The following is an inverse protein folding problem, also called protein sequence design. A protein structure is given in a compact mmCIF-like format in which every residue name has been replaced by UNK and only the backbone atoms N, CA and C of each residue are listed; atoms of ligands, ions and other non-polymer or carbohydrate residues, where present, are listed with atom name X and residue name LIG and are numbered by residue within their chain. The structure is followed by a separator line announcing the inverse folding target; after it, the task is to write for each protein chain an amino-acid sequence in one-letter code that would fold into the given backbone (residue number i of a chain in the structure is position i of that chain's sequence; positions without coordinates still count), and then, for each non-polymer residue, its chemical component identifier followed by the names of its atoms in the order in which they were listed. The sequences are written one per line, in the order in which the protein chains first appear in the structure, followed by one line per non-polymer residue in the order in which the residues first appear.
data_IF_438657864441
#
_entry.id   IF_438657864441
#
_cell.length_a   1.000
_cell.length_b   1.000
_cell.length_c   1.000
_cell.angle_alpha   90.00
_cell.angle_beta   90.00
_cell.angle_gamma   90.00
#
_symmetry.space_group_name_H-M   'P 1'
#
loop_
_entity.id
_entity.type
_entity.pdbx_description
1 polymer ?
#
# COMPACT_ATOMS: atom_id res chain seq x y z
N UNK A 1 -3.49 13.86 -18.26
CA UNK A 1 -4.50 13.36 -17.50
C UNK A 1 -3.75 14.21 -16.14
N UNK A 2 -5.07 15.17 -15.75
CA UNK A 2 -5.05 15.66 -14.32
C UNK A 2 -5.74 15.06 -13.12
N UNK A 3 -4.12 14.78 -11.84
CA UNK A 3 -4.48 13.86 -11.22
C UNK A 3 -4.87 15.25 -9.67
N UNK A 4 -6.14 14.96 -9.12
CA UNK A 4 -6.58 15.40 -8.10
C UNK A 4 -6.39 14.87 -6.92
N UNK A 5 -5.78 15.31 -6.10
CA UNK A 5 -5.92 14.54 -4.58
C UNK A 5 -6.37 14.87 -3.33
N UNK A 6 -7.42 14.74 -2.86
CA UNK A 6 -7.80 15.51 -1.68
C UNK A 6 -7.07 14.80 -0.60
N UNK A 7 -6.55 15.47 0.23
CA UNK A 7 -5.67 15.31 1.29
C UNK A 7 -4.48 14.68 0.38
N UNK A 8 -3.37 15.47 1.18
CA UNK A 8 -1.88 15.13 0.88
C UNK A 8 -1.07 14.68 1.92
N UNK A 9 -1.18 13.43 2.25
CA UNK A 9 -0.61 12.87 3.58
C UNK A 9 0.64 12.04 3.26
N UNK A 10 1.06 10.82 3.75
CA UNK A 10 2.38 9.90 3.57
C UNK A 10 1.51 9.01 1.99
N UNK A 11 0.70 8.55 2.31
CA UNK A 11 0.38 7.96 0.94
C UNK A 11 0.08 8.64 -0.50
N UNK A 12 -0.63 10.26 -0.57
CA UNK A 12 -0.57 10.84 -1.49
C UNK A 12 1.20 11.17 -2.26
N UNK A 13 1.58 11.56 -1.16
CA UNK A 13 3.25 11.71 -1.31
C UNK A 13 3.95 10.53 -2.11
N UNK A 14 3.87 9.51 -1.23
CA UNK A 14 3.88 8.10 -1.93
C UNK A 14 3.48 7.73 -3.32
N UNK A 15 2.43 8.15 -3.56
CA UNK A 15 1.83 7.96 -5.07
C UNK A 15 2.19 9.03 -6.04
N UNK A 16 2.72 10.00 -5.79
CA UNK A 16 3.30 11.37 -6.41
C UNK A 16 4.71 11.13 -6.63
N UNK A 17 5.49 11.05 -5.65
CA UNK A 17 6.60 10.41 -5.86
C UNK A 17 7.03 9.61 -6.73
N UNK A 18 6.45 7.88 -6.80
CA UNK A 18 6.33 7.35 -7.82
C UNK A 18 6.14 7.35 -9.59
N UNK A 19 4.94 8.85 -9.52
CA UNK A 19 4.48 8.88 -10.52
C UNK A 19 5.53 10.32 -11.09
N UNK A 20 5.98 10.61 -10.51
CA UNK A 20 6.71 12.10 -10.81
C UNK A 20 7.85 11.58 -11.98
N UNK A 21 7.89 12.41 -13.24
CA UNK A 21 8.46 11.93 -14.53
C UNK A 21 7.82 11.29 -15.38
N UNK A 22 6.15 10.77 -14.79
CA UNK A 22 5.77 10.46 -15.98
C UNK A 22 5.08 11.94 -16.71
N UNK A 23 5.74 11.56 -17.96
CA UNK A 23 5.52 13.24 -18.92
C UNK A 23 3.78 13.88 -19.01
N UNK A 24 3.06 12.88 -18.71
CA UNK A 24 1.80 13.33 -19.65
C UNK A 24 0.93 13.64 -18.38
N UNK A 25 1.59 13.54 -16.95
CA UNK A 25 0.17 13.40 -15.34
C UNK A 25 1.01 15.09 -15.28
N UNK A 26 -0.32 15.91 -15.06
CA UNK A 26 -0.44 17.09 -14.32
C UNK A 26 -1.21 16.64 -12.56
N UNK A 27 -0.39 17.16 -11.63
CA UNK A 27 -0.81 17.06 -9.82
C UNK A 27 -1.74 17.81 -9.74
N UNK A 28 -2.82 18.21 -8.79
CA UNK A 28 -2.92 18.80 -7.95
C UNK A 28 -2.93 18.25 -6.85
N UNK A 29 -3.88 19.11 -5.72
CA UNK A 29 -4.20 18.53 -4.17
C UNK A 29 -5.05 19.93 -3.59
N UNK A 30 -6.09 19.14 -2.62
CA UNK A 30 -6.86 19.58 -1.43
C UNK A 30 -5.91 19.24 -0.21
N UNK A 31 -5.90 20.19 0.43
CA UNK A 31 -5.81 19.82 2.04
C UNK A 31 -5.43 20.40 3.04
N UNK A 32 -5.50 20.51 4.18
CA UNK A 32 -5.58 21.71 5.11
C UNK A 32 -4.30 22.68 4.96
N UNK A 33 -2.99 22.35 5.15
CA UNK A 33 -1.92 22.85 4.97
C UNK A 33 -1.23 22.76 3.47
N UNK A 34 -0.50 23.83 2.99
CA UNK A 34 0.10 23.71 1.58
C UNK A 34 1.41 22.95 1.97
N UNK A 35 1.59 22.40 1.23
CA UNK A 35 2.67 21.70 1.01
C UNK A 35 4.08 21.91 -0.36
N UNK A 36 5.17 21.69 0.11
CA UNK A 36 6.38 22.03 -0.62
C UNK A 36 6.77 20.65 -1.78
N UNK A 37 5.91 21.06 -2.75
CA UNK A 37 5.56 19.75 -4.03
C UNK A 37 5.27 20.73 -5.42
N UNK A 38 6.04 20.19 -5.90
CA UNK A 38 5.72 20.52 -7.68
C UNK A 38 4.24 19.99 -8.26
N UNK A 39 3.02 20.84 -7.73
CA UNK A 39 1.92 20.26 -7.44
C UNK A 39 0.73 21.26 -7.13
N UNK A 40 -0.24 21.56 -8.16
CA UNK A 40 -0.77 22.85 -7.63
C UNK A 40 -1.83 22.55 -6.75
N UNK A 41 -2.10 23.56 -5.83
CA UNK A 41 -3.13 23.74 -4.73
C UNK A 41 -3.98 24.51 -4.92
N UNK A 42 -5.11 23.93 -4.16
CA UNK A 42 -6.94 24.48 -4.54
C UNK A 42 -7.35 24.49 -2.54
N UNK A 43 -7.61 25.45 -2.34
CA UNK A 43 -8.14 25.23 -1.18
C UNK A 43 -9.66 25.29 -1.05
N UNK A 44 -10.35 25.19 -2.42
CA UNK A 44 -11.67 24.18 -2.06
C UNK A 44 -11.67 22.98 -2.92
N UNK A 45 -12.50 22.27 -2.97
CA UNK A 45 -12.85 21.50 -3.87
C UNK A 45 -13.58 21.20 -4.82
N UNK A 46 -13.79 22.16 -5.33
CA UNK A 46 -14.59 22.86 -6.81
C UNK A 46 -13.74 23.21 -7.71
N UNK A 47 -13.12 23.77 -7.75
CA UNK A 47 -11.61 24.03 -8.41
C UNK A 47 -10.68 23.13 -8.37
N UNK A 48 -10.22 22.10 -7.76
CA UNK A 48 -9.53 20.87 -7.63
C UNK A 48 -10.67 19.89 -8.36
N UNK A 49 -11.98 19.67 -8.68
CA UNK A 49 -12.81 19.03 -9.34
C UNK A 49 -13.03 19.60 -10.94
N UNK A 50 -12.59 20.83 -10.92
CA UNK A 50 -12.86 21.44 -12.37
C UNK A 50 -11.52 20.91 -13.05
N UNK A 51 -10.34 21.33 -12.40
CA UNK A 51 -9.33 20.89 -13.20
C UNK A 51 -9.07 18.98 -13.06
N UNK A 52 -9.32 18.20 -12.18
CA UNK A 52 -8.88 16.83 -11.80
C UNK A 52 -9.77 15.99 -13.23
N UNK A 53 -9.21 14.87 -13.76
CA UNK A 53 -9.82 13.70 -14.17
C UNK A 53 -9.58 12.92 -13.73
N UNK A 54 -8.64 12.39 -12.79
CA UNK A 54 -9.00 11.38 -11.58
C UNK A 54 -8.64 12.12 -10.50
N UNK A 55 -9.60 11.83 -9.81
CA UNK A 55 -10.26 12.12 -7.81
C UNK A 55 -9.29 10.86 -7.15
N UNK A 56 -8.01 10.75 -6.22
CA UNK A 56 -7.43 10.33 -5.50
C UNK A 56 -8.18 10.42 -3.87
N UNK A 57 -8.97 9.95 -3.28
CA UNK A 57 -9.48 10.28 -1.94
C UNK A 57 -8.28 9.69 -0.89
N UNK A 58 -6.75 10.50 -0.76
CA UNK A 58 -5.92 10.10 0.23
C UNK A 58 -6.35 10.60 1.29
N UNK A 59 -7.34 10.75 2.01
CA UNK A 59 -7.86 11.06 3.58
C UNK A 59 -7.57 10.14 4.30
N UNK A 60 -7.94 10.16 5.49
CA UNK A 60 -8.00 9.31 6.83
C UNK A 60 -9.31 8.90 6.66
N UNK A 61 -9.56 7.43 7.14
CA UNK A 61 -11.31 6.88 7.04
C UNK A 61 -12.06 7.49 7.80
N UNK A 62 -11.68 8.15 8.53
CA UNK A 62 -12.33 9.51 9.57
C UNK A 62 -12.69 10.33 9.15
N UNK A 63 -12.28 11.09 7.88
CA UNK A 63 -12.73 11.91 7.31
C UNK A 63 -13.56 11.88 5.63
N UNK A 64 -13.60 10.59 5.83
CA UNK A 64 -14.26 10.07 3.87
C UNK A 64 -15.57 10.99 4.18
N UNK A 65 -16.30 10.18 5.20
CA UNK A 65 -17.63 10.83 4.99
C UNK A 65 -17.90 12.51 4.81
N UNK A 66 -17.28 12.92 5.92
CA UNK A 66 -17.44 14.44 5.23
C UNK A 66 -16.79 15.33 4.36
N UNK A 67 -16.11 14.43 3.61
CA UNK A 67 -15.64 14.71 2.30
C UNK A 67 -16.62 14.31 0.98
N UNK A 68 -17.15 13.12 1.19
CA UNK A 68 -18.52 12.75 0.42
C UNK A 68 -19.77 13.46 -0.09
N UNK A 69 -19.61 13.86 1.47
CA UNK A 69 -20.67 14.97 1.66
C UNK A 69 -20.89 16.39 1.06
N UNK A 70 -19.62 16.86 1.09
CA UNK A 70 -18.65 17.56 0.65
C UNK A 70 -19.02 17.77 -1.10
N UNK A 71 -18.73 16.79 -1.62
CA UNK A 71 -18.30 16.24 -3.13
C UNK A 71 -20.07 16.15 -3.46
N UNK A 72 -21.10 15.58 -3.27
CA UNK A 72 -22.57 15.49 -3.70
C UNK A 72 -22.83 16.53 -4.36
N UNK A 73 -22.86 18.05 -3.94
CA UNK A 73 -23.32 19.06 -4.38
C UNK A 73 -22.76 19.72 -5.74
N UNK A 74 -21.33 19.37 -5.80
CA UNK A 74 -20.46 19.56 -6.77
C UNK A 74 -20.45 18.53 -8.30
N UNK A 75 -20.26 19.46 -9.12
CA UNK A 75 -20.32 19.09 -10.50
C UNK A 75 -19.14 17.93 -10.62
N UNK A 76 -19.67 16.17 -11.18
CA UNK A 76 -18.90 15.34 -11.11
C UNK A 76 -18.44 14.40 -12.51
N UNK A 77 -19.62 14.85 -13.24
CA UNK A 77 -19.42 14.19 -15.04
C UNK A 77 -18.49 13.73 -15.86
N UNK A 78 -17.90 12.81 -15.62
CA UNK A 78 -17.02 12.14 -16.55
C UNK A 78 -15.65 12.36 -15.07
N UNK A 79 -15.93 12.00 -13.81
CA UNK A 79 -14.79 12.10 -13.49
C UNK A 79 -14.19 10.53 -12.63
N UNK A 80 -13.63 10.03 -12.26
CA UNK A 80 -13.16 8.99 -11.86
C UNK A 80 -12.76 9.05 -10.41
N UNK A 81 -13.29 8.30 -9.41
CA UNK A 81 -12.58 8.54 -8.01
C UNK A 81 -12.21 7.05 -7.80
N UNK A 82 -10.61 7.70 -7.04
CA UNK A 82 -10.09 6.19 -6.63
C UNK A 82 -9.79 6.57 -5.15
N UNK A 83 -9.99 5.35 -4.22
CA UNK A 83 -9.68 5.51 -3.18
C UNK A 83 -9.19 4.11 -2.41
N UNK A 84 -7.92 4.59 -1.90
CA UNK A 84 -7.40 3.83 -0.88
C UNK A 84 -7.59 3.86 0.62
N UNK A 85 -8.71 3.71 0.88
CA UNK A 85 -9.50 4.02 1.93
C UNK A 85 -9.79 2.80 2.96
N UNK A 86 -8.94 1.83 3.82
CA UNK A 86 -8.83 0.91 4.26
C UNK A 86 -10.67 1.15 4.82
N UNK A 87 -11.04 -0.07 4.91
CA UNK A 87 -12.11 -0.20 5.03
C UNK A 87 -13.62 0.07 4.77
N UNK A 88 -13.47 0.90 3.86
CA UNK A 88 -14.46 1.10 2.88
C UNK A 88 -14.46 0.90 1.18
N UNK A 89 -16.00 0.30 1.33
CA UNK A 89 -16.12 -0.48 -0.20
C UNK A 89 -16.44 0.65 -1.22
N UNK A 90 -16.70 0.30 -2.95
CA UNK A 90 -17.46 1.02 -3.86
C UNK A 90 -18.40 1.19 -3.43
N UNK A 91 -19.56 0.17 -3.04
CA UNK A 91 -21.05 0.48 -2.77
C UNK A 91 -21.09 1.86 -1.40
N UNK A 92 -20.01 1.75 -0.62
CA UNK A 92 -20.42 3.09 0.47
C UNK A 92 -19.81 4.02 -0.39
N UNK A 93 -18.87 4.24 -1.20
CA UNK A 93 -18.70 5.53 -2.18
C UNK A 93 -19.74 6.08 -3.02
N UNK A 94 -20.96 4.94 -3.79
CA UNK A 94 -21.76 4.95 -4.29
C UNK A 94 -22.62 5.67 -4.08
N UNK A 95 -22.99 5.31 -2.63
CA UNK A 95 -24.28 5.83 -1.84
C UNK A 95 -24.44 7.41 -1.91
N UNK A 96 -22.91 7.75 -1.52
CA UNK A 96 -22.67 9.29 -1.36
C UNK A 96 -22.51 10.08 -3.25
N UNK A 97 -22.07 9.35 -3.99
CA UNK A 97 -21.75 9.90 -4.99
C UNK A 97 -22.42 9.73 -6.59
N UNK A 98 -23.41 8.77 -6.52
CA UNK A 98 -24.45 8.20 -7.26
C UNK A 98 -23.29 6.59 -7.68
N UNK A 99 -24.15 5.73 -8.25
CA UNK A 99 -24.50 5.05 -9.12
C UNK A 99 -23.38 5.07 -10.58
N UNK A 100 -23.72 5.99 -11.16
CA UNK A 100 -22.86 6.96 -12.51
C UNK A 100 -21.59 7.32 -12.24
N UNK A 101 -20.96 7.40 -11.11
CA UNK A 101 -19.88 7.70 -10.86
C UNK A 101 -18.77 6.35 -11.17
N UNK A 102 -17.84 5.91 -11.66
CA UNK A 102 -16.33 5.12 -12.02
C UNK A 102 -15.62 5.44 -10.43
N UNK A 103 -15.65 4.87 -10.15
CA UNK A 103 -14.84 3.89 -8.74
C UNK A 103 -13.91 3.23 -8.84
N UNK A 104 -12.78 3.37 -8.57
CA UNK A 104 -11.98 2.29 -8.34
C UNK A 104 -11.25 2.28 -6.78
N UNK A 105 -11.65 1.18 -6.07
CA UNK A 105 -10.93 1.10 -4.75
C UNK A 105 -9.41 0.16 -4.96
N UNK A 106 -8.81 0.61 -4.55
CA UNK A 106 -7.30 0.29 -4.09
C UNK A 106 -6.31 -0.06 -3.11
N UNK A 107 -5.88 -1.13 -2.70
CA UNK A 107 -5.00 -0.98 -1.60
C UNK A 107 -3.78 -1.13 -2.04
N UNK A 108 -2.73 -0.35 -1.98
CA UNK A 108 -1.44 -0.16 -1.74
C UNK A 108 -0.56 -0.17 -0.80
N UNK A 109 0.80 0.28 -1.06
CA UNK A 109 1.58 0.39 0.45
C UNK A 109 2.34 1.30 0.01
N UNK A 110 3.43 2.11 0.81
CA UNK A 110 4.29 2.98 0.57
C UNK A 110 5.17 2.67 0.09
N UNK A 111 5.45 1.59 -0.19
CA UNK A 111 6.90 0.62 -1.47
C UNK A 111 5.98 1.19 -2.68
N UNK A 112 4.72 2.00 -3.07
CA UNK A 112 4.61 2.53 -4.28
C UNK A 112 5.53 3.76 -4.96
N UNK A 113 6.08 4.58 -3.63
CA UNK A 113 6.79 5.48 -4.04
C UNK A 113 7.99 4.85 -4.66
N UNK A 114 8.89 3.56 -4.44
CA UNK A 114 9.47 3.21 -4.97
C UNK A 114 9.40 2.14 -6.59
N UNK A 115 8.35 2.19 -6.79
CA UNK A 115 7.41 1.13 -7.74
C UNK A 115 7.48 -0.18 -7.68
N UNK A 116 7.56 -0.33 -6.46
CA UNK A 116 7.56 -2.05 -5.40
C UNK A 116 6.03 -1.97 -4.45
N UNK A 117 5.18 -1.41 -4.94
CA UNK A 117 4.26 -2.04 -4.19
C UNK A 117 3.48 -3.20 -4.73
N UNK A 118 3.11 -3.79 -3.94
CA UNK A 118 2.37 -5.19 -4.23
C UNK A 118 -0.04 -4.20 -3.82
N UNK A 119 -0.60 -3.71 -4.82
CA UNK A 119 -1.58 -3.30 -4.95
C UNK A 119 -2.93 -3.77 -5.62
N UNK A 120 -3.97 -4.29 -4.23
CA UNK A 120 -5.23 -4.61 -5.36
C UNK A 120 -5.95 -3.71 -5.86
N UNK A 121 -6.90 -4.08 -6.66
CA UNK A 121 -7.62 -2.97 -7.43
C UNK A 121 -8.88 -3.64 -7.56
N UNK A 122 -10.10 -2.96 -7.50
CA UNK A 122 -11.23 -3.24 -7.64
C UNK A 122 -12.06 -2.28 -8.61
N UNK A 123 -13.22 -2.71 -9.44
CA UNK A 123 -13.81 -1.24 -9.69
C UNK A 123 -15.40 -1.53 -9.98
N UNK A 124 -15.89 -0.46 -9.86
CA UNK A 124 -17.52 -0.64 -10.27
C UNK A 124 -17.86 -0.56 -11.71
N UNK A 125 -16.87 -0.24 -12.32
CA UNK A 125 -17.09 0.04 -13.86
C UNK A 125 -15.96 -0.72 -14.58
N UNK A 126 -15.52 -2.01 -15.26
CA UNK A 126 -15.01 -2.36 -15.73
C UNK A 126 -14.11 -1.83 -16.99
N UNK A 127 -15.35 -1.97 -17.95
CA UNK A 127 -15.10 -1.18 -19.56
C UNK A 127 -14.90 0.45 -19.47
N UNK A 128 -14.65 1.36 -17.78
CA UNK A 128 -14.32 2.45 -18.32
C UNK A 128 -12.54 2.93 -18.78
N UNK A 129 -12.77 3.54 -19.67
CA UNK A 129 -11.11 3.59 -20.04
C UNK A 129 -10.27 4.03 -18.65
N UNK A 130 -10.61 5.38 -17.96
CA UNK A 130 -9.85 5.65 -16.86
C UNK A 130 -9.60 4.37 -15.78
N UNK A 131 -10.40 3.81 -15.25
CA UNK A 131 -10.20 2.21 -14.60
C UNK A 131 -9.41 1.70 -15.17
N UNK A 132 -9.05 1.27 -16.53
CA UNK A 132 -8.35 0.35 -17.14
C UNK A 132 -6.56 1.32 -16.88
N UNK A 133 -6.61 2.71 -17.67
CA UNK A 133 -5.57 3.61 -17.33
C UNK A 133 -4.99 3.42 -15.89
N UNK A 134 -5.93 3.63 -15.04
CA UNK A 134 -5.64 3.34 -13.16
C UNK A 134 -4.73 1.91 -12.97
N UNK A 135 -5.29 0.76 -13.87
CA UNK A 135 -4.87 -0.31 -13.33
C UNK A 135 -3.30 -0.44 -14.31
N UNK A 136 -3.01 0.45 -15.52
CA UNK A 136 -1.86 -0.01 -15.84
C UNK A 136 -0.64 1.18 -15.44
N UNK A 137 -1.12 2.40 -14.64
CA UNK A 137 -0.13 3.36 -13.74
C UNK A 137 0.06 2.35 -12.19
N UNK A 138 -0.83 1.77 -12.20
CA UNK A 138 -0.37 1.36 -10.51
C UNK A 138 0.42 -0.38 -11.06
N UNK A 139 0.60 -0.42 -11.97
CA UNK A 139 1.39 -1.90 -12.72
C UNK A 139 2.25 -1.49 -13.02
N UNK A 140 2.80 0.04 -13.58
CA UNK A 140 4.26 0.54 -13.64
C UNK A 140 4.86 0.73 -12.15
N UNK A 141 3.78 1.14 -11.40
CA UNK A 141 4.07 1.24 -9.78
C UNK A 141 4.10 0.30 -8.90
N UNK A 142 4.33 -1.02 -9.33
CA UNK A 142 4.85 -1.95 -9.10
C UNK A 142 3.86 -3.24 -9.43
N UNK A 143 3.93 -4.25 -8.68
CA UNK A 143 2.60 -5.32 -9.37
C UNK A 143 1.37 -5.03 -8.78
N UNK A 144 0.27 -4.72 -9.82
CA UNK A 144 -1.30 -4.54 -9.01
C UNK A 144 -1.67 -5.93 -9.70
N UNK A 145 -2.84 -6.61 -8.93
CA UNK A 145 -3.79 -7.02 -8.81
C UNK A 145 -5.54 -7.06 -9.02
N UNK A 146 -6.07 -7.14 -10.08
CA UNK A 146 -8.02 -7.24 -9.75
C UNK A 146 -8.02 -8.34 -8.61
N UNK A 147 -8.97 -7.80 -7.66
CA UNK A 147 -9.09 -8.48 -6.80
C UNK A 147 -10.88 -8.19 -6.86
N UNK A 148 -11.36 -9.24 -5.87
CA UNK A 148 -13.27 -9.10 -5.37
C UNK A 148 -13.01 -8.24 -4.45
N UNK A 149 -13.57 -7.17 -3.80
CA UNK A 149 -13.74 -6.29 -2.38
C UNK A 149 -13.80 -7.50 -1.46
N UNK A 150 -14.25 -8.49 -1.62
CA UNK A 150 -14.29 -9.94 -0.27
C UNK A 150 -12.83 -10.00 0.43
N UNK A 151 -11.99 -10.13 -0.89
CA UNK A 151 -10.65 -9.88 -0.58
C UNK A 151 -9.65 -9.15 0.40
N UNK A 152 -10.17 -7.40 0.14
CA UNK A 152 -9.24 -6.39 0.57
C UNK A 152 -9.36 -6.40 2.18
N UNK A 153 -9.62 -7.06 2.57
CA UNK A 153 -9.03 -7.37 4.52
C UNK A 153 -8.16 -8.07 4.45
N UNK A 154 -7.96 -9.32 4.12
CA UNK A 154 -6.91 -10.09 4.22
C UNK A 154 -5.91 -9.82 3.31
N UNK A 155 -6.26 -8.84 1.87
CA UNK A 155 -4.82 -8.51 1.56
C UNK A 155 -4.35 -6.66 2.24
N UNK A 156 -5.52 -5.99 3.10
CA UNK A 156 -5.01 -5.01 3.70
C UNK A 156 -3.97 -5.50 4.76
N UNK A 157 -3.84 -6.85 5.28
CA UNK A 157 -3.41 -7.30 6.14
C UNK A 157 -2.11 -7.73 5.88
N UNK A 158 -1.96 -8.12 5.03
CA UNK A 158 -0.60 -9.09 4.08
C UNK A 158 0.21 -7.84 3.80
N UNK A 159 -0.54 -7.28 2.71
CA UNK A 159 0.27 -6.34 1.93
C UNK A 159 -0.11 -4.75 2.02
N UNK A 160 -0.85 -4.51 2.61
CA UNK A 160 -0.88 -2.91 3.16
C UNK A 160 -0.05 -3.06 4.17
N UNK A 161 -0.51 -3.33 5.85
CA UNK A 161 0.32 -3.45 6.73
C UNK A 161 1.43 -4.68 6.49
N UNK A 162 1.66 -5.16 5.92
CA UNK A 162 3.12 -6.34 6.14
C UNK A 162 4.23 -5.61 6.00
N UNK A 163 4.75 -4.47 5.28
CA UNK A 163 5.56 -3.65 5.41
C UNK A 163 6.29 -3.16 6.82
N UNK A 164 5.57 -3.10 7.48
CA UNK A 164 5.17 -2.34 8.85
C UNK A 164 5.75 -3.97 9.87
N UNK A 165 5.06 -4.69 9.10
CA UNK A 165 5.49 -5.96 10.03
C UNK A 165 7.15 -6.81 9.74
N UNK A 166 7.78 -6.55 8.80
CA UNK A 166 8.77 -6.97 7.93
C UNK A 166 9.58 -5.95 9.01
N UNK A 167 9.53 -4.54 8.75
CA UNK A 167 10.40 -3.65 9.30
C UNK A 167 10.58 -3.79 10.49
N UNK A 168 8.90 -4.25 11.50
CA UNK A 168 9.21 -5.34 13.08
C UNK A 168 10.46 -6.64 13.06
N UNK A 169 10.16 -7.29 12.07
CA UNK A 169 11.46 -8.54 12.18
C UNK A 169 12.75 -7.51 12.11
N UNK A 170 12.81 -6.65 11.04
CA UNK A 170 14.41 -6.12 10.96
C UNK A 170 14.95 -5.39 12.06
N UNK A 171 14.10 -4.91 12.84
CA UNK A 171 14.11 -4.21 13.89
C UNK A 171 14.73 -5.35 15.21
N UNK A 172 14.04 -6.19 15.27
CA UNK A 172 14.69 -7.09 16.06
C UNK A 172 16.39 -7.52 15.77
N UNK A 173 16.19 -7.85 14.45
CA UNK A 173 17.76 -8.27 14.20
C UNK A 173 18.96 -6.93 14.47
N UNK A 174 18.24 -5.55 14.42
CA UNK A 174 19.19 -4.30 14.68
C UNK A 174 19.38 -4.44 16.29
N UNK A 175 18.79 -4.80 16.63
CA UNK A 175 18.38 -4.80 17.97
C UNK A 175 19.61 -5.82 18.75
N UNK A 176 19.52 -6.83 18.10
CA UNK A 176 20.47 -8.14 18.67
C UNK A 176 21.79 -7.35 17.64
N UNK A 177 21.64 -6.70 17.24
CA UNK A 177 23.33 -6.31 16.01
C UNK A 177 23.85 -5.20 16.97
N UNK A 178 23.47 -4.84 18.09
CA UNK A 178 24.25 -3.73 19.17
C UNK A 178 24.72 -4.16 19.68
N UNK A 179 24.70 -5.49 19.99
CA UNK A 179 25.93 -6.42 20.89
C UNK A 179 26.99 -6.23 20.27
N UNK A 180 27.41 -5.97 18.93
CA UNK A 180 28.40 -6.13 18.11
C UNK A 180 29.31 -4.58 18.94
N UNK A 181 30.65 -4.54 18.55
CA UNK A 181 31.43 -3.22 18.43
C UNK A 181 32.29 -2.60 17.37
N UNK A 182 30.49 -2.04 16.56
CA UNK A 182 30.68 -1.42 15.59
C UNK A 182 30.00 -0.32 15.60
N UNK A 183 30.02 0.52 15.13
CA UNK A 183 29.26 1.91 14.84
C UNK A 183 27.64 1.86 14.51
N UNK A 184 27.01 2.14 14.30
CA UNK A 184 25.41 2.15 14.26
C UNK A 184 25.12 2.39 12.35
N UNK A 185 26.67 3.35 11.65
CA UNK A 185 26.32 3.45 10.10
C UNK A 185 26.31 2.06 9.72
N UNK A 186 27.81 1.56 10.42
CA UNK A 186 28.23 -0.22 9.78
C UNK A 186 26.85 -0.55 9.84
N UNK A 187 26.48 -0.92 11.05
CA UNK A 187 25.31 -1.78 11.64
C UNK A 187 24.18 -1.55 10.52
N UNK A 188 23.98 -0.64 10.64
CA UNK A 188 23.04 0.09 9.39
C UNK A 188 23.08 -0.61 7.94
N UNK A 189 24.23 -0.59 7.23
CA UNK A 189 24.80 -1.12 5.78
C UNK A 189 24.58 -2.31 6.17
N UNK A 190 25.11 -3.23 7.39
CA UNK A 190 25.03 -4.60 7.39
C UNK A 190 23.76 -5.29 7.42
N UNK A 191 23.18 -4.65 8.40
CA UNK A 191 21.58 -5.47 8.08
C UNK A 191 20.73 -5.07 6.83
N UNK A 192 20.53 -3.67 5.78
CA UNK A 192 20.17 -3.60 5.07
C UNK A 192 21.13 -4.85 4.13
N UNK A 193 22.02 -4.95 3.94
CA UNK A 193 22.89 -6.13 2.79
C UNK A 193 22.47 -7.18 3.42
N UNK A 194 22.12 -7.91 4.31
CA UNK A 194 21.47 -8.94 4.94
C UNK A 194 19.80 -9.26 4.61
N UNK A 195 19.10 -7.87 4.63
CA UNK A 195 17.64 -8.18 3.96
C UNK A 195 17.91 -8.30 2.64
N UNK A 196 18.58 -7.37 1.90
CA UNK A 196 18.50 -7.38 0.16
C UNK A 196 19.08 -8.50 -0.22
N UNK A 197 19.96 -8.96 0.38
CA UNK A 197 20.77 -10.58 -0.03
C UNK A 197 19.58 -12.24 0.36
N UNK A 198 18.94 -11.67 1.32
CA UNK A 198 18.42 -12.99 1.48
C UNK A 198 16.54 -13.13 0.38
N UNK A 199 16.65 -11.92 0.37
CA UNK A 199 15.61 -10.95 -0.93
C UNK A 199 15.98 -11.46 -2.09
N UNK A 200 16.99 -11.16 -2.67
CA UNK A 200 17.65 -11.48 -3.96
C UNK A 200 17.89 -13.02 -4.09
N UNK A 201 18.34 -13.77 -2.91
CA UNK A 201 18.11 -15.47 -2.84
C UNK A 201 16.87 -16.05 -3.28
N UNK A 202 15.88 -16.00 -2.42
CA UNK A 202 14.82 -15.84 -2.69
C UNK A 202 14.05 -16.11 -4.25
N UNK A 203 14.55 -14.68 -4.33
CA UNK A 203 14.04 -13.63 -6.41
C UNK A 203 14.76 -14.93 -7.09
N UNK A 204 16.00 -15.14 -6.91
CA UNK A 204 16.99 -16.01 -7.91
C UNK A 204 16.52 -17.27 -8.21
N UNK A 205 15.38 -18.02 -6.95
CA UNK A 205 15.75 -19.56 -7.02
C UNK A 205 13.87 -20.16 -6.74
N UNK A 206 12.67 -19.04 -6.55
CA UNK A 206 11.71 -18.98 -6.25
C UNK A 206 11.03 -19.71 -7.23
N UNK A 207 11.55 -20.30 -8.54
CA UNK A 207 11.18 -21.09 -10.08
C UNK A 207 11.25 -22.32 -9.51
N UNK A 208 12.19 -22.92 -9.16
CA UNK A 208 13.09 -24.34 -8.59
C UNK A 208 12.79 -24.37 -7.24
N UNK A 209 12.73 -23.86 -6.27
CA UNK A 209 12.44 -24.02 -4.73
C UNK A 209 11.52 -23.54 -4.38
N UNK A 210 10.85 -24.54 -3.29
CA UNK A 210 9.49 -23.95 -2.26
C UNK A 210 10.65 -22.92 -1.06
N UNK A 211 10.18 -22.12 -0.26
CA UNK A 211 10.43 -21.44 0.80
C UNK A 211 11.23 -22.66 1.61
N UNK A 212 10.48 -23.55 1.72
CA UNK A 212 10.95 -24.70 3.10
C UNK A 212 12.24 -25.43 2.14
N UNK A 213 12.16 -25.61 1.05
CA UNK A 213 13.72 -25.67 0.47
C UNK A 213 14.91 -24.95 0.45
N UNK A 214 14.56 -23.32 0.15
CA UNK A 214 15.26 -22.30 0.42
C UNK A 214 15.93 -22.71 1.48
N UNK A 215 15.06 -23.06 2.47
CA UNK A 215 15.08 -22.29 4.29
C UNK A 215 16.48 -24.25 4.75
N UNK A 216 16.00 -25.12 3.58
CA UNK A 216 16.77 -26.43 4.64
C UNK A 216 18.29 -26.32 3.83
N UNK A 217 18.16 -25.44 2.19
CA UNK A 217 19.29 -25.28 1.58
C UNK A 217 20.30 -24.45 2.45
N UNK A 218 20.06 -23.28 3.24
CA UNK A 218 21.02 -22.80 4.03
C UNK A 218 21.13 -23.29 5.84
N UNK A 219 20.81 -24.18 5.64
CA UNK A 219 20.32 -24.85 7.03
C UNK A 219 21.34 -26.16 7.46
N UNK A 220 22.21 -26.58 7.34
CA UNK A 220 23.30 -27.70 7.78
C UNK A 220 22.88 -27.88 9.28
N UNK A 221 23.19 -29.35 9.67
CA UNK A 221 22.84 -30.45 10.29
C UNK A 221 23.56 -30.02 11.62
N UNK A 222 22.73 -29.69 12.54
CA UNK A 222 23.28 -29.59 13.31
C UNK A 222 23.72 -28.20 13.73
N UNK A 223 23.88 -27.44 12.82
CA UNK A 223 24.65 -25.92 12.68
C UNK A 223 23.80 -24.41 14.00
N UNK A 224 24.27 -23.26 14.01
CA UNK A 224 23.30 -22.88 14.65
C UNK A 224 21.91 -22.53 13.37
N UNK A 225 21.90 -22.17 12.34
CA UNK A 225 20.59 -22.04 11.59
C UNK A 225 19.77 -23.56 12.16
N UNK A 226 20.17 -24.01 12.48
CA UNK A 226 19.26 -25.42 12.94
C UNK A 226 18.71 -25.17 14.25
N UNK A 227 19.42 -24.78 14.79
CA UNK A 227 18.95 -24.70 16.90
C UNK A 227 18.15 -23.66 16.80
N UNK A 228 18.41 -22.35 15.80
CA UNK A 228 17.40 -20.93 15.30
C UNK A 228 16.31 -21.10 14.81
N UNK A 229 16.35 -22.63 14.49
CA UNK A 229 15.19 -22.92 13.63
C UNK A 229 14.40 -23.99 14.60
N UNK A 230 14.98 -24.47 15.32
CA UNK A 230 14.31 -25.62 16.31
C UNK A 230 13.56 -24.70 17.95
N UNK A 231 14.12 -23.93 17.63
CA UNK A 231 13.85 -22.56 19.01
C UNK A 231 12.08 -22.19 17.95
N UNK A 232 12.44 -21.51 16.87
CA UNK A 232 10.69 -20.80 16.17
C UNK A 232 10.18 -22.11 16.25
N UNK A 233 10.09 -23.52 16.06
CA UNK A 233 8.82 -24.29 15.97
C UNK A 233 8.54 -24.62 17.55
N UNK A 234 9.61 -24.99 18.29
CA UNK A 234 9.15 -25.03 19.74
C UNK A 234 8.88 -23.98 20.59
N UNK A 235 8.65 -22.77 19.90
CA UNK A 235 7.68 -21.81 20.87
C UNK A 235 6.71 -21.05 19.62
N UNK A 236 6.36 -22.14 18.43
CA UNK A 236 4.97 -21.62 17.93
C UNK A 236 5.20 -20.15 17.36
N UNK A 237 6.73 -19.56 17.21
CA UNK A 237 7.12 -18.30 16.15
C UNK A 237 5.83 -18.23 14.89
N UNK A 238 5.49 -19.05 14.65
CA UNK A 238 4.61 -18.58 13.03
C UNK A 238 3.36 -18.65 13.20
N UNK A 239 2.95 -19.27 14.45
CA UNK A 239 1.59 -19.14 14.70
C UNK A 239 1.29 -18.13 15.52
N UNK A 240 2.06 -17.55 16.32
CA UNK A 240 2.20 -15.81 16.65
C UNK A 240 2.25 -15.26 15.94
N UNK A 241 2.87 -15.61 14.53
CA UNK A 241 2.65 -14.59 13.39
C UNK A 241 1.60 -14.39 13.01
N UNK A 242 1.12 -15.34 12.39
CA UNK A 242 -0.26 -15.91 12.06
C UNK A 242 -1.34 -14.67 12.68
N UNK A 243 -1.27 -14.72 14.12
CA UNK A 243 -2.27 -13.84 14.70
C UNK A 243 -1.75 -12.38 14.44
N UNK A 244 -0.77 -11.68 14.37
CA UNK A 244 -0.47 -10.53 14.05
C UNK A 244 -1.03 -9.83 12.83
N UNK A 245 -1.29 -10.80 11.62
CA UNK A 245 -1.72 -11.13 10.04
C UNK A 245 -3.72 -10.90 10.83
N UNK A 246 -4.08 -12.11 11.29
CA UNK A 246 -5.59 -11.78 11.60
C UNK A 246 -6.07 -10.30 12.50
N UNK A 247 -5.34 -10.78 13.40
CA UNK A 247 -5.55 -8.61 13.70
C UNK A 247 -5.71 -8.15 13.03
N UNK A 248 -4.89 -7.67 11.95
CA UNK A 248 -4.84 -6.59 11.29
C UNK A 248 -5.98 -6.97 10.25
N UNK A 249 -6.55 -8.41 9.75
CA UNK A 249 -7.78 -8.47 9.17
C UNK A 249 -8.63 -7.81 9.46
N UNK A 250 -8.77 -8.34 10.91
CA UNK A 250 -9.97 -8.10 11.73
C UNK A 250 -10.47 -7.15 11.94
N UNK A 251 -9.19 -6.18 12.10
CA UNK A 251 -9.60 -4.76 12.37
C UNK A 251 -10.22 -3.77 10.77
N UNK A 252 -9.60 -4.06 9.84
CA UNK A 252 -9.75 -3.68 7.97
C UNK A 252 -11.32 -3.97 8.18
N UNK A 253 -11.87 -5.57 8.74
CA UNK A 253 -12.69 -5.88 8.49
C UNK A 253 -14.01 -4.71 9.57
N UNK A 254 -13.71 -4.24 10.76
CA UNK A 254 -14.40 -3.58 11.73
C UNK A 254 -14.40 -2.63 11.33
N UNK A 255 -13.58 -1.54 10.61
CA UNK A 255 -13.59 -0.53 10.16
C UNK A 255 -14.81 -0.53 8.73
N UNK A 256 -14.68 -2.03 8.06
CA UNK A 256 -15.86 -1.18 6.87
C UNK A 256 -17.39 -1.51 7.44
N UNK A 257 -17.61 -1.19 8.87
CA UNK A 257 -18.99 -1.72 9.46
C UNK A 257 -19.11 -0.38 10.20
N UNK A 258 -18.22 0.79 9.58
CA UNK A 258 -18.23 1.83 10.65
C UNK A 258 -18.92 2.97 9.37
#
# INVERSE_FOLDING_TARGET
MNYGFIGFGNLASAIYRGLKGENDIQFAYFARNKKNVDALYFDNLEDLLAFADIIWLTIKPQDLVGILEQLQPLKRTGKTFVSPVAGKSINFIENYLGSEQTIVRIMPNLAIAYKKSVTAFATNNPDDNNASYIFEILSKLGKAVKLEESGFDLFTSVFGSGPAFILAFIQIFKDKMSEFDLSGDVLDELLLQLTEGTVSYFAANQVNFSIEELIKNITSKGGTTQAGLDYFRKHDIGKHFEGVLDAARNRSAEMSKK
#
